data_IF_923996530529
#
_entry.id   IF_923996530529
#
_cell.length_a   1.000
_cell.length_b   1.000
_cell.length_c   1.000
_cell.angle_alpha   90.00
_cell.angle_beta   90.00
_cell.angle_gamma   90.00
#
_symmetry.space_group_name_H-M   'P 1'
#
loop_
_entity.id
_entity.type
_entity.pdbx_description
1 polymer ?
#
# COMPACT_ATOMS: atom_id res chain seq x y z
N UNK A 1 8.80 -13.09 -9.24
CA UNK A 1 8.59 -12.28 -8.22
C UNK A 1 7.05 -11.83 -7.94
N UNK A 2 6.42 -12.08 -6.88
CA UNK A 2 4.89 -11.44 -6.63
C UNK A 2 5.25 -9.77 -6.04
N UNK A 3 4.38 -9.16 -6.20
CA UNK A 3 4.02 -7.59 -5.00
C UNK A 3 3.29 -7.84 -4.54
N UNK A 4 3.32 -7.41 -3.14
CA UNK A 4 1.96 -7.21 -2.41
C UNK A 4 2.11 -6.08 -2.57
N UNK A 5 0.64 -5.79 -2.26
CA UNK A 5 -0.18 -3.93 -2.40
C UNK A 5 -0.79 -4.04 -0.62
N UNK A 6 -0.89 -2.96 -0.45
CA UNK A 6 -1.76 -2.67 1.05
C UNK A 6 -2.35 -1.17 1.12
N UNK A 7 -2.99 -0.43 1.41
CA UNK A 7 -3.18 0.77 1.74
C UNK A 7 -2.21 0.95 2.50
N UNK A 8 -1.64 2.37 2.47
CA UNK A 8 -0.76 3.61 3.31
C UNK A 8 -1.59 3.56 4.20
N UNK A 9 -0.73 3.73 5.73
CA UNK A 9 -1.53 3.24 7.24
C UNK A 9 -1.32 4.72 7.44
N UNK A 10 -1.01 5.75 6.99
CA UNK A 10 0.08 6.82 7.54
C UNK A 10 -0.32 8.30 6.83
N UNK A 11 -0.73 7.69 5.14
CA UNK A 11 -1.31 8.87 4.40
C UNK A 11 -2.13 8.79 4.33
N UNK A 12 -3.14 10.69 4.13
CA UNK A 12 -3.72 11.43 4.64
C UNK A 12 -4.38 11.81 3.77
N UNK A 13 -5.72 11.92 3.32
CA UNK A 13 -6.08 12.68 1.93
C UNK A 13 -5.64 12.06 0.64
N UNK A 14 -6.60 12.77 -0.52
CA UNK A 14 -6.11 12.64 -1.92
C UNK A 14 -4.76 12.26 -2.34
N UNK A 15 -4.43 11.18 -3.24
CA UNK A 15 -3.13 11.06 -3.86
C UNK A 15 -3.04 11.72 -5.02
N UNK A 16 -2.49 12.90 -5.10
CA UNK A 16 -2.42 13.76 -6.17
C UNK A 16 -1.25 13.50 -6.73
N UNK A 17 0.08 13.05 -6.19
CA UNK A 17 1.17 12.74 -6.65
C UNK A 17 2.18 11.64 -5.96
N UNK A 18 2.01 10.62 -7.11
CA UNK A 18 2.61 9.78 -6.72
C UNK A 18 4.18 9.39 -5.87
N UNK A 19 4.92 10.68 -5.84
CA UNK A 19 6.01 10.93 -5.45
C UNK A 19 5.91 11.09 -3.80
N UNK A 20 4.68 11.81 -3.31
CA UNK A 20 4.88 11.89 -1.61
C UNK A 20 3.75 10.32 -1.18
N UNK A 21 3.41 9.55 -2.36
CA UNK A 21 2.79 8.51 -1.73
C UNK A 21 3.73 7.76 -1.61
N UNK A 22 4.72 7.57 -2.61
CA UNK A 22 6.08 6.94 -2.36
C UNK A 22 6.75 6.78 -1.19
N UNK A 23 7.52 8.52 -0.97
CA UNK A 23 8.04 8.29 0.42
C UNK A 23 7.45 8.03 1.82
N UNK A 24 5.99 7.95 1.71
CA UNK A 24 4.98 7.86 3.06
C UNK A 24 5.05 6.30 2.88
N UNK A 25 5.12 5.91 1.74
CA UNK A 25 6.02 3.84 1.72
C UNK A 25 6.43 3.47 2.41
N UNK A 26 7.70 4.13 1.79
CA UNK A 26 9.44 3.90 2.03
C UNK A 26 9.16 4.08 3.78
N UNK A 27 8.72 5.20 4.70
CA UNK A 27 8.43 5.25 5.79
C UNK A 27 7.51 4.28 6.45
N UNK A 28 6.80 3.71 5.51
CA UNK A 28 6.04 2.12 6.37
C UNK A 28 6.21 1.08 6.03
N UNK A 29 7.72 0.96 5.59
CA UNK A 29 8.89 0.02 5.44
C UNK A 29 8.39 -1.22 3.99
N UNK A 30 8.30 -0.30 2.96
CA UNK A 30 7.43 -0.43 1.65
C UNK A 30 8.61 -0.22 0.72
N UNK A 31 8.52 -0.28 0.06
CA UNK A 31 10.05 -0.47 -1.54
C UNK A 31 9.37 0.63 -2.56
N UNK A 32 7.86 0.53 -3.10
CA UNK A 32 7.47 1.48 -3.76
C UNK A 32 5.93 1.82 -3.34
N UNK A 33 5.45 3.35 -3.66
CA UNK A 33 3.90 3.45 -3.77
C UNK A 33 3.11 4.34 -5.04
N UNK A 34 1.64 4.02 -4.79
CA UNK A 34 0.99 4.39 -5.94
C UNK A 34 -0.28 4.96 -5.66
N UNK A 35 -0.59 5.99 -6.52
CA UNK A 35 -2.19 6.24 -6.14
C UNK A 35 -3.14 5.37 -7.35
N UNK A 36 -4.12 5.14 -6.81
CA UNK A 36 -5.32 4.27 -7.14
C UNK A 36 -6.55 4.16 -6.79
N UNK A 37 -7.31 3.82 -8.02
CA UNK A 37 -8.76 3.94 -8.09
C UNK A 37 -9.58 5.07 -7.81
N UNK A 38 -10.36 5.65 -8.15
CA UNK A 38 -11.35 7.21 -8.21
C UNK A 38 -11.17 7.72 -7.08
N UNK A 39 -11.16 7.23 -5.92
CA UNK A 39 -10.70 7.77 -4.41
C UNK A 39 -9.42 8.42 -3.96
N UNK A 40 -8.71 8.01 -5.32
CA UNK A 40 -7.16 8.29 -5.47
C UNK A 40 -6.56 8.10 -4.03
N UNK A 41 -6.64 6.69 -3.54
CA UNK A 41 -6.21 6.41 -2.49
C UNK A 41 -4.94 5.94 -2.78
N UNK A 42 -3.92 6.34 -1.61
CA UNK A 42 -2.27 6.02 -1.76
C UNK A 42 -2.31 4.59 -1.21
N UNK A 43 -2.03 3.42 -2.15
CA UNK A 43 -1.23 1.80 -2.01
C UNK A 43 0.12 1.90 -1.52
N UNK A 44 1.12 1.26 -0.61
CA UNK A 44 1.90 1.02 -1.17
C UNK A 44 2.48 -0.51 -1.61
N UNK A 45 3.65 -0.39 -1.83
CA UNK A 45 4.25 -1.82 -2.70
C UNK A 45 4.98 -2.35 -2.03
N UNK A 46 5.35 -4.27 -2.26
CA UNK A 46 6.57 -4.23 -2.10
C UNK A 46 6.51 -6.14 -2.12
N UNK A 47 8.14 -6.28 -2.59
CA UNK A 47 8.20 -7.84 -2.82
C UNK A 47 7.14 -8.73 -1.83
N UNK A 48 6.42 -9.69 -2.40
CA UNK A 48 6.06 -10.61 -1.31
C UNK A 48 7.07 -11.21 -0.62
N UNK A 49 7.30 -11.72 0.79
CA UNK A 49 8.05 -13.35 0.99
C UNK A 49 7.47 -14.39 0.39
N UNK A 50 8.47 -15.28 -0.02
CA UNK A 50 8.60 -16.56 -0.44
C UNK A 50 7.31 -17.44 0.07
N UNK A 51 7.32 -17.13 0.65
CA UNK A 51 5.92 -18.42 1.55
C UNK A 51 4.70 -17.79 2.15
N UNK A 52 3.47 -17.23 2.03
CA UNK A 52 2.47 -17.20 2.58
C UNK A 52 2.13 -16.04 1.41
N UNK A 53 0.51 -16.62 1.24
CA UNK A 53 -0.21 -15.29 0.07
C UNK A 53 -1.04 -14.77 1.57
N UNK A 54 -0.94 -13.68 1.95
CA UNK A 54 -1.54 -12.77 2.83
C UNK A 54 -2.51 -11.86 2.42
N UNK A 55 -3.21 -12.20 0.98
CA UNK A 55 -4.14 -11.00 0.10
C UNK A 55 -4.81 -11.07 0.51
N UNK A 56 -5.60 -12.10 1.62
CA UNK A 56 -6.86 -11.92 1.81
C UNK A 56 -6.95 -12.53 3.31
N UNK A 57 -6.29 -11.74 4.02
CA UNK A 57 -6.87 -11.27 5.50
C UNK A 57 -7.49 -10.23 5.31
N UNK A 58 -9.07 -10.59 5.10
CA UNK A 58 -10.44 -10.41 5.66
C UNK A 58 -10.46 -8.46 6.38
N UNK A 59 -10.20 -7.36 5.60
CA UNK A 59 -10.66 -6.20 5.83
C UNK A 59 -11.74 -6.03 6.82
N UNK A 60 -12.37 -6.87 7.14
CA UNK A 60 -13.69 -7.04 8.04
C UNK A 60 -13.30 -7.40 9.04
N UNK A 61 -12.35 -6.72 10.16
CA UNK A 61 -12.67 -7.32 11.63
C UNK A 61 -11.20 -6.35 11.98
N UNK A 62 -11.31 -5.33 11.60
CA UNK A 62 -10.64 -3.99 12.48
C UNK A 62 -12.33 -3.01 12.88
N UNK A 63 -12.60 -3.53 14.51
CA UNK A 63 -13.70 -3.18 14.93
C UNK A 63 -14.52 -2.17 14.36
#
# INVERSE_FOLDING_TARGET
MAICQSPSFTFRGLCFRKHNCKEVCLNEGFTDGSCKGLLRRCYCQKPCPSQGNPSSINSSNYN
#
